data_IF_917365037575
#
_entry.id   IF_917365037575
#
_cell.length_a   1.000
_cell.length_b   1.000
_cell.length_c   1.000
_cell.angle_alpha   90.00
_cell.angle_beta   90.00
_cell.angle_gamma   90.00
#
_symmetry.space_group_name_H-M   'P 1'
#
loop_
_entity.id
_entity.type
_entity.pdbx_description
1 polymer ?
#
# COMPACT_ATOMS: atom_id res chain seq x y z
N UNK A 1 8.36 -11.11 0.14
CA UNK A 1 7.69 -12.43 0.57
C UNK A 1 6.61 -13.35 -0.13
N UNK A 2 6.02 -12.55 -0.68
CA UNK A 2 4.88 -13.46 -1.85
C UNK A 2 4.99 -14.28 -2.54
N UNK A 3 6.27 -14.19 -3.57
CA UNK A 3 6.74 -14.97 -4.67
C UNK A 3 7.34 -15.85 -3.86
N UNK A 4 7.95 -16.09 -2.68
CA UNK A 4 8.48 -17.51 -2.27
C UNK A 4 7.65 -17.99 -1.29
N UNK A 5 6.15 -17.20 -1.10
CA UNK A 5 5.06 -18.54 -0.58
C UNK A 5 4.42 -19.05 -1.21
N UNK A 6 4.00 -18.23 -2.55
CA UNK A 6 3.35 -19.32 -4.20
C UNK A 6 4.32 -20.03 -4.00
N UNK A 7 5.76 -20.22 -4.26
CA UNK A 7 6.70 -21.33 -4.59
C UNK A 7 6.54 -22.39 -3.87
N UNK A 8 6.59 -22.36 -2.31
CA UNK A 8 6.45 -23.22 -1.77
C UNK A 8 4.84 -23.57 -1.11
N UNK A 9 4.05 -23.16 -1.22
CA UNK A 9 3.08 -23.41 -0.83
C UNK A 9 1.46 -23.03 -1.95
N UNK A 10 1.79 -22.98 -2.93
CA UNK A 10 0.97 -22.60 -3.87
C UNK A 10 -0.08 -21.60 -3.90
N UNK A 11 -0.02 -20.66 -3.12
CA UNK A 11 -0.71 -19.79 -2.52
C UNK A 11 -0.06 -18.37 -3.51
N UNK A 12 -1.72 -17.98 -4.01
CA UNK A 12 -1.14 -16.75 -5.09
C UNK A 12 -0.26 -15.25 -4.32
N UNK A 13 0.34 -15.31 -5.32
CA UNK A 13 1.70 -13.89 -4.18
C UNK A 13 0.25 -12.70 -4.42
N UNK A 14 -0.05 -12.73 -5.52
CA UNK A 14 -0.96 -11.78 -5.86
C UNK A 14 -2.29 -11.39 -4.62
N UNK A 15 -2.76 -12.55 -4.09
CA UNK A 15 -3.45 -12.31 -2.92
C UNK A 15 -2.91 -12.18 -1.78
N UNK A 16 -1.99 -12.61 -1.61
CA UNK A 16 -1.14 -11.77 0.14
C UNK A 16 -0.26 -10.34 -0.35
N UNK A 17 -0.36 -9.96 -1.22
CA UNK A 17 0.40 -8.66 -1.75
C UNK A 17 -1.06 -7.75 -1.69
N UNK A 18 -2.03 -8.13 -2.16
CA UNK A 18 -3.40 -7.24 -2.00
C UNK A 18 -3.75 -7.29 -0.38
N UNK A 19 -3.77 -8.38 0.61
CA UNK A 19 -3.76 -8.65 1.71
C UNK A 19 -2.91 -7.62 2.39
N UNK A 20 -1.76 -7.71 2.58
CA UNK A 20 -0.51 -6.64 2.96
C UNK A 20 -1.05 -4.95 2.44
N UNK A 21 -1.09 -4.94 1.20
CA UNK A 21 -1.23 -3.65 1.28
C UNK A 21 -3.13 -3.02 1.77
N UNK A 22 -3.44 -3.84 1.68
CA UNK A 22 -4.80 -3.70 2.53
C UNK A 22 -4.68 -3.55 4.35
N UNK A 23 -3.52 -4.08 4.46
CA UNK A 23 -3.28 -4.08 6.35
C UNK A 23 -3.06 -2.67 6.33
N UNK A 24 -1.78 -2.43 5.48
CA UNK A 24 -0.54 -1.21 5.44
C UNK A 24 -1.75 0.06 5.59
N UNK A 25 -2.70 0.12 4.84
CA UNK A 25 -3.26 1.31 4.56
C UNK A 25 -4.67 1.45 5.68
N UNK A 26 -5.11 0.33 6.39
CA UNK A 26 -5.71 0.10 7.38
C UNK A 26 -4.81 1.17 8.51
N UNK A 27 -3.95 0.46 8.48
CA UNK A 27 -3.15 1.27 9.75
C UNK A 27 -2.95 2.41 9.01
N UNK A 28 -2.12 2.88 7.94
CA UNK A 28 -2.02 4.64 7.65
C UNK A 28 -3.31 5.13 7.74
N UNK A 29 -4.14 4.95 7.55
CA UNK A 29 -5.74 5.59 7.77
C UNK A 29 -5.72 5.66 8.80
N UNK A 30 -5.32 4.63 9.74
CA UNK A 30 -5.79 5.07 11.83
C UNK A 30 -5.14 6.54 12.44
N UNK A 31 -3.96 6.41 11.43
CA UNK A 31 -3.00 7.33 12.01
C UNK A 31 -2.85 8.50 10.77
N UNK A 32 -3.76 8.67 10.02
CA UNK A 32 -3.18 9.70 9.22
C UNK A 32 -3.59 11.09 9.53
N UNK A 33 -4.27 11.24 10.61
CA UNK A 33 -3.86 13.13 11.43
C UNK A 33 -2.19 13.26 11.55
N UNK A 34 -1.84 12.02 11.71
CA UNK A 34 -0.36 12.32 12.23
C UNK A 34 0.65 12.52 10.81
N UNK A 35 -0.04 12.34 9.29
CA UNK A 35 0.42 12.55 7.76
C UNK A 35 0.33 13.98 7.55
N UNK A 36 1.40 14.84 8.09
CA UNK A 36 1.60 15.86 7.29
C UNK A 36 1.84 15.80 5.20
N UNK A 37 0.96 16.89 5.14
CA UNK A 37 0.57 17.25 3.76
C UNK A 37 1.11 18.25 3.11
N UNK A 38 1.81 18.77 2.04
CA UNK A 38 2.25 19.97 1.67
C UNK A 38 1.58 19.55 0.03
N UNK A 39 0.20 20.63 -0.13
CA UNK A 39 -0.20 20.41 -1.12
C UNK A 39 1.02 21.25 -2.90
N UNK A 40 0.68 20.23 -3.24
CA UNK A 40 1.79 20.58 -4.71
C UNK A 40 0.76 21.28 -5.40
N UNK A 41 1.10 22.62 -5.67
CA UNK A 41 0.42 23.89 -6.11
C UNK A 41 1.51 22.83 -8.10
N UNK A 42 -0.51 22.44 -8.70
CA UNK A 42 0.03 22.39 -9.66
C UNK A 42 -0.03 23.64 -10.86
N UNK A 43 1.72 24.06 -11.12
CA UNK A 43 1.86 24.64 -11.87
C UNK A 43 1.19 24.78 -12.85
N UNK A 44 -0.20 24.73 -13.00
CA UNK A 44 -0.64 25.22 -14.38
C UNK A 44 -0.28 25.82 -15.50
N UNK A 45 0.85 25.62 -16.41
CA UNK A 45 1.25 26.08 -17.86
C UNK A 45 0.53 26.45 -18.38
N UNK A 46 -0.59 27.53 -18.75
CA UNK A 46 -1.17 28.36 -19.24
C UNK A 46 -0.69 28.91 -20.63
#
# INVERSE_FOLDING_TARGET
MAIRFEKVFGVRADTLVRMQAAYDLAQARAHEGDIEVERVAAELET
#
